data_IF_362114811634
#
_entry.id   IF_362114811634
#
_cell.length_a   1.000
_cell.length_b   1.000
_cell.length_c   1.000
_cell.angle_alpha   90.00
_cell.angle_beta   90.00
_cell.angle_gamma   90.00
#
_symmetry.space_group_name_H-M   'P 1'
#
loop_
_entity.id
_entity.type
_entity.pdbx_description
1 polymer ?
#
# COMPACT_ATOMS: atom_id res chain seq x y z
N UNK A 1 -0.25 40.50 7.04
CA UNK A 1 -0.60 39.46 8.13
C UNK A 1 0.19 38.94 9.26
N UNK A 2 1.17 38.04 8.49
CA UNK A 2 2.00 36.93 9.03
C UNK A 2 2.97 37.76 10.36
N UNK A 3 3.64 38.90 9.69
CA UNK A 3 4.09 39.76 10.38
C UNK A 3 3.43 39.93 12.12
N UNK A 4 1.90 39.85 12.51
CA UNK A 4 1.89 39.74 13.75
C UNK A 4 1.49 38.68 14.94
N UNK A 5 2.24 37.58 14.03
CA UNK A 5 2.80 35.87 14.52
C UNK A 5 3.65 35.84 14.91
N UNK A 6 4.93 37.07 14.43
CA UNK A 6 6.67 36.62 15.09
C UNK A 6 6.86 36.41 16.09
N UNK A 7 7.36 35.71 16.59
CA UNK A 7 8.02 35.71 18.45
C UNK A 7 9.23 35.18 18.39
N UNK A 8 9.97 36.01 19.12
CA UNK A 8 11.12 35.25 19.43
C UNK A 8 11.80 33.93 19.88
N UNK A 9 12.80 33.10 19.98
CA UNK A 9 13.14 32.14 20.65
C UNK A 9 12.32 32.22 21.98
N UNK A 10 11.81 31.45 22.78
CA UNK A 10 11.40 31.36 24.39
C UNK A 10 11.36 29.82 25.19
N UNK A 11 11.68 30.72 26.29
CA UNK A 11 11.57 28.93 27.39
C UNK A 11 10.33 28.38 27.72
N UNK A 12 9.40 27.84 27.41
CA UNK A 12 8.27 27.20 28.61
C UNK A 12 8.50 26.15 29.91
N UNK A 13 8.00 25.88 30.60
CA UNK A 13 7.70 24.08 31.28
C UNK A 13 8.29 23.00 30.74
N UNK A 14 7.38 23.13 29.22
CA UNK A 14 7.73 21.98 28.68
C UNK A 14 8.72 22.24 27.62
N UNK A 15 9.93 22.74 27.74
CA UNK A 15 11.04 23.02 26.88
C UNK A 15 11.22 24.28 26.41
N UNK A 16 12.67 23.96 25.68
CA UNK A 16 12.78 25.17 24.74
C UNK A 16 11.52 25.37 23.39
N UNK A 17 10.87 26.24 23.13
CA UNK A 17 10.33 26.86 21.65
C UNK A 17 11.01 27.55 20.87
N UNK A 18 11.66 26.94 19.63
CA UNK A 18 12.38 27.90 18.48
C UNK A 18 11.36 29.26 18.00
N UNK A 19 10.35 29.60 18.31
CA UNK A 19 9.74 30.71 18.18
C UNK A 19 9.51 30.89 16.87
N UNK A 20 9.03 31.95 16.01
CA UNK A 20 8.41 32.05 14.74
C UNK A 20 9.47 33.57 14.36
N UNK A 21 10.27 33.10 13.77
CA UNK A 21 11.73 34.07 13.35
C UNK A 21 11.50 34.72 12.44
N UNK A 22 10.58 34.46 11.30
CA UNK A 22 10.14 35.11 9.44
C UNK A 22 8.63 34.59 9.29
N UNK A 23 8.41 35.54 8.49
CA UNK A 23 6.52 35.48 8.14
C UNK A 23 6.41 34.29 7.30
N UNK A 24 7.80 33.53 7.10
CA UNK A 24 7.43 32.63 5.96
C UNK A 24 7.71 31.01 6.73
N UNK A 25 8.53 30.77 8.31
CA UNK A 25 8.10 30.01 9.50
C UNK A 25 6.73 30.37 10.12
N UNK A 26 6.10 31.79 10.00
CA UNK A 26 4.94 31.67 10.60
C UNK A 26 3.69 31.14 9.53
N UNK A 27 3.68 31.51 8.72
CA UNK A 27 2.92 30.90 7.42
C UNK A 27 2.89 29.24 7.06
N UNK A 28 4.86 28.48 7.35
CA UNK A 28 4.85 27.17 7.02
C UNK A 28 4.21 26.23 8.61
N UNK A 29 4.27 26.76 9.46
CA UNK A 29 3.66 26.66 10.37
C UNK A 29 2.17 26.66 10.63
N UNK A 30 2.01 27.60 10.39
CA UNK A 30 -0.15 27.87 9.83
C UNK A 30 -0.22 26.64 9.00
N UNK A 31 0.17 26.45 8.14
CA UNK A 31 0.21 25.47 6.90
C UNK A 31 0.29 24.03 7.74
N UNK A 32 1.21 23.54 8.49
CA UNK A 32 1.23 22.13 9.31
C UNK A 32 0.18 22.35 9.75
N UNK A 33 -0.36 23.24 10.74
CA UNK A 33 -1.77 23.12 11.35
C UNK A 33 -2.67 23.08 10.48
N UNK A 34 -3.22 23.20 9.60
CA UNK A 34 -4.28 23.47 8.72
C UNK A 34 -3.58 21.88 8.35
N UNK A 35 -2.42 20.87 7.42
CA UNK A 35 -2.59 19.81 7.21
C UNK A 35 -3.37 19.08 8.39
N UNK A 36 -2.68 19.29 9.49
CA UNK A 36 -2.73 18.18 10.39
C UNK A 36 -4.73 18.12 10.48
N UNK A 37 -5.17 19.34 10.90
CA UNK A 37 -6.33 19.37 11.08
C UNK A 37 -7.20 18.79 10.20
N UNK A 38 -6.70 18.95 8.84
CA UNK A 38 -7.56 18.52 7.57
C UNK A 38 -7.68 17.08 7.62
N UNK A 39 -6.02 16.91 7.61
CA UNK A 39 -6.05 15.49 7.52
C UNK A 39 -6.39 14.06 9.03
N UNK A 40 -7.18 15.03 9.67
CA UNK A 40 -7.52 14.44 11.00
C UNK A 40 -9.27 14.40 10.72
N UNK A 41 -9.71 14.91 9.46
CA UNK A 41 -11.04 14.66 9.74
C UNK A 41 -11.98 13.60 9.20
N UNK A 42 -12.47 13.00 10.44
CA UNK A 42 -12.83 11.39 9.89
C UNK A 42 -13.79 11.12 8.43
N UNK A 43 -14.68 12.54 8.36
CA UNK A 43 -15.74 12.44 7.15
C UNK A 43 -15.21 11.80 5.97
N UNK A 44 -14.19 13.76 5.90
CA UNK A 44 -13.19 13.39 4.99
C UNK A 44 -12.36 12.37 3.97
N UNK A 45 -11.86 11.56 5.08
CA UNK A 45 -11.07 10.85 5.49
C UNK A 45 -11.72 9.29 4.84
N UNK A 46 -12.99 9.42 5.22
CA UNK A 46 -14.11 8.44 4.79
C UNK A 46 -14.17 8.15 3.68
N UNK A 47 -14.76 9.41 3.06
CA UNK A 47 -14.98 9.73 1.68
C UNK A 47 -13.82 9.53 0.57
N UNK A 48 -12.25 9.50 1.15
CA UNK A 48 -11.34 9.83 0.48
C UNK A 48 -11.00 8.30 0.13
N UNK A 49 -11.45 7.60 1.29
CA UNK A 49 -10.86 6.29 1.12
C UNK A 49 -12.17 5.32 0.24
N UNK A 50 -12.85 5.43 0.61
CA UNK A 50 -14.51 4.90 -0.79
C UNK A 50 -13.77 5.50 -1.97
N UNK A 51 -13.32 6.54 -2.25
CA UNK A 51 -12.68 7.01 -3.53
C UNK A 51 -11.83 5.95 -3.93
N UNK A 52 -10.44 6.09 -3.06
CA UNK A 52 -9.57 4.83 -3.15
C UNK A 52 -9.77 3.88 -3.88
N UNK A 53 -10.70 2.99 -3.06
CA UNK A 53 -11.68 1.86 -2.84
C UNK A 53 -11.97 1.69 -4.68
N UNK A 54 -12.23 2.25 -5.06
CA UNK A 54 -12.99 2.39 -6.44
C UNK A 54 -12.65 3.07 -7.38
N UNK A 55 -11.08 4.06 -7.27
CA UNK A 55 -10.73 4.56 -8.27
C UNK A 55 -9.11 4.18 -8.25
N UNK A 56 -8.44 3.65 -7.40
CA UNK A 56 -7.48 3.52 -7.03
C UNK A 56 -6.85 2.82 -7.93
N UNK A 57 -5.39 2.48 -8.25
CA UNK A 57 -4.74 1.65 -8.93
C UNK A 57 -3.67 1.25 -8.57
N UNK A 58 -3.23 0.25 -7.99
CA UNK A 58 -1.84 -0.78 -7.58
C UNK A 58 -0.82 -0.57 -8.92
N UNK A 59 0.11 -0.20 -8.68
CA UNK A 59 1.00 0.22 -9.80
C UNK A 59 2.21 -0.70 -9.03
N UNK A 60 2.96 -1.58 -10.11
CA UNK A 60 4.25 -2.01 -9.86
C UNK A 60 5.53 -1.89 -10.77
N UNK A 61 6.44 -1.42 -10.35
CA UNK A 61 7.46 -1.26 -11.25
C UNK A 61 9.02 -1.75 -10.86
N UNK A 62 9.66 -2.58 -12.18
CA UNK A 62 11.06 -3.20 -11.56
C UNK A 62 12.04 -1.99 -10.98
N UNK A 63 12.99 -2.62 -10.16
CA UNK A 63 14.10 -1.35 -9.90
C UNK A 63 15.21 -1.83 -11.17
N UNK A 64 15.14 -1.09 -11.96
CA UNK A 64 16.10 -1.35 -13.19
C UNK A 64 17.43 -1.70 -13.08
N UNK A 65 18.37 -1.44 -11.57
CA UNK A 65 19.33 -2.07 -11.05
C UNK A 65 19.21 -3.68 -11.13
N UNK A 66 18.46 -3.83 -10.53
CA UNK A 66 17.92 -5.68 -9.90
C UNK A 66 17.37 -5.99 -11.23
N UNK A 67 16.91 -5.96 -12.13
CA UNK A 67 15.73 -6.10 -13.01
C UNK A 67 16.36 -7.95 -14.17
N UNK A 68 17.59 -8.25 -13.71
CA UNK A 68 18.05 -9.99 -13.97
C UNK A 68 17.66 -10.27 -12.58
N UNK A 69 17.58 -9.97 -11.15
CA UNK A 69 17.46 -10.69 -10.15
C UNK A 69 15.81 -10.64 -10.04
N UNK A 70 15.35 -10.12 -10.80
CA UNK A 70 13.95 -9.80 -10.65
C UNK A 70 13.13 -10.76 -11.69
N UNK A 71 14.03 -11.85 -12.27
CA UNK A 71 12.97 -12.59 -13.66
C UNK A 71 12.17 -12.92 -12.98
N UNK A 72 12.00 -13.55 -11.99
CA UNK A 72 10.84 -14.31 -11.43
C UNK A 72 9.72 -13.32 -11.48
N UNK A 73 9.65 -12.13 -11.24
CA UNK A 73 8.47 -11.30 -11.25
C UNK A 73 8.02 -10.61 -12.98
N UNK A 74 8.73 -10.98 -13.96
CA UNK A 74 8.66 -10.25 -15.46
C UNK A 74 7.29 -9.86 -15.43
N UNK A 75 6.45 -10.58 -14.80
CA UNK A 75 5.01 -10.42 -15.66
C UNK A 75 4.64 -8.51 -14.42
N UNK A 76 5.34 -8.57 -13.98
CA UNK A 76 5.00 -7.02 -13.23
C UNK A 76 6.14 -6.12 -13.10
N UNK A 77 7.23 -6.09 -14.08
CA UNK A 77 7.69 -5.55 -14.78
C UNK A 77 7.16 -3.75 -14.55
N UNK A 78 6.29 -4.14 -15.54
CA UNK A 78 5.51 -2.66 -15.69
C UNK A 78 3.57 -3.22 -15.80
N UNK A 79 3.08 -3.30 -14.58
CA UNK A 79 2.26 -3.61 -13.86
C UNK A 79 1.32 -2.51 -13.10
N UNK A 80 -0.15 -2.41 -14.30
CA UNK A 80 -1.32 -1.77 -13.19
C UNK A 80 -2.54 -2.50 -12.91
N UNK A 81 -3.24 -2.32 -12.52
CA UNK A 81 -4.72 -3.23 -12.14
C UNK A 81 -5.41 -2.04 -10.76
N UNK A 82 -7.26 -2.07 -10.95
CA UNK A 82 -7.86 -1.61 -10.05
C UNK A 82 -6.81 -2.38 -8.78
N UNK A 83 -7.26 -1.55 -7.48
CA UNK A 83 -7.55 -2.11 -6.08
C UNK A 83 -8.41 -2.82 -5.90
N UNK A 84 -9.26 -2.80 -6.71
CA UNK A 84 -10.88 -3.09 -6.04
C UNK A 84 -10.84 -4.47 -7.13
N UNK A 85 -10.39 -4.61 -7.71
CA UNK A 85 -10.28 -5.97 -8.91
C UNK A 85 -9.19 -7.19 -8.42
N UNK A 86 -8.16 -6.37 -8.06
CA UNK A 86 -7.24 -6.85 -8.30
C UNK A 86 -7.10 -8.51 -7.61
N UNK A 87 -6.70 -9.91 -7.90
CA UNK A 87 -6.71 -11.08 -7.64
C UNK A 87 -5.59 -11.16 -6.56
N UNK A 88 -6.16 -12.09 -5.52
CA UNK A 88 -5.15 -12.34 -4.28
C UNK A 88 -3.20 -13.15 -4.86
N UNK A 89 -3.87 -13.57 -5.61
CA UNK A 89 -2.39 -14.65 -6.32
C UNK A 89 -1.08 -13.27 -6.86
N UNK A 90 -1.73 -11.90 -7.26
CA UNK A 90 -1.10 -11.10 -8.21
C UNK A 90 -0.55 -10.04 -7.11
N UNK A 91 -1.56 -10.16 -6.03
CA UNK A 91 -1.64 -8.91 -4.97
C UNK A 91 -0.26 -9.93 -3.95
N UNK A 92 -0.39 -11.12 -3.62
CA UNK A 92 1.00 -11.41 -2.74
C UNK A 92 2.25 -11.67 -3.65
N UNK A 93 2.16 -11.93 -4.65
CA UNK A 93 3.49 -11.71 -6.17
C UNK A 93 3.81 -10.21 -5.61
N UNK A 94 3.42 -9.39 -6.18
CA UNK A 94 3.74 -7.93 -5.79
C UNK A 94 4.38 -7.41 -4.63
N UNK A 95 3.61 -7.79 -3.44
CA UNK A 95 3.92 -7.77 -2.38
C UNK A 95 5.07 -8.29 -2.35
N UNK A 96 5.39 -9.33 -2.41
CA UNK A 96 6.63 -10.30 -2.03
C UNK A 96 7.39 -9.71 -3.24
N UNK A 97 7.32 -9.11 -4.11
CA UNK A 97 8.49 -8.69 -4.94
C UNK A 97 9.10 -6.91 -4.48
N UNK A 98 8.37 -6.14 -3.64
CA UNK A 98 8.00 -5.37 -2.47
C UNK A 98 8.97 -5.46 -1.78
N UNK A 99 8.71 -6.62 -0.79
CA UNK A 99 9.17 -7.02 0.35
C UNK A 99 10.75 -7.52 -0.05
N UNK A 100 10.96 -8.14 -0.97
CA UNK A 100 12.25 -8.72 -1.67
C UNK A 100 12.95 -7.68 -2.15
N UNK A 101 12.39 -6.14 -2.31
CA UNK A 101 13.02 -4.74 -2.95
C UNK A 101 13.59 -4.67 -4.29
N UNK A 102 13.01 -6.10 -5.67
CA UNK A 102 12.73 -6.00 -6.34
C UNK A 102 11.59 -5.19 -7.52
N UNK A 103 10.67 -4.94 -6.72
CA UNK A 103 9.79 -4.06 -7.65
C UNK A 103 9.21 -3.00 -6.29
N UNK A 104 8.82 -1.88 -7.00
CA UNK A 104 8.91 -0.60 -6.07
C UNK A 104 6.94 -0.51 -6.70
N UNK A 105 6.23 -0.75 -5.30
CA UNK A 105 5.02 -0.91 -5.52
C UNK A 105 4.24 0.16 -4.97
N UNK A 106 3.30 1.04 -5.67
CA UNK A 106 2.70 1.82 -5.27
C UNK A 106 0.93 2.12 -5.01
N UNK A 107 0.08 2.49 -4.67
CA UNK A 107 -1.02 3.20 -5.08
C UNK A 107 -0.71 4.63 -5.94
N UNK A 108 -1.87 4.57 -6.86
CA UNK A 108 -2.23 5.37 -7.74
C UNK A 108 -3.47 6.29 -7.77
N UNK A 109 -4.06 7.20 -8.32
CA UNK A 109 -4.96 7.66 -8.71
C UNK A 109 -5.38 7.15 -10.34
N UNK A 110 -6.69 6.18 -11.01
CA UNK A 110 -6.88 6.19 -12.14
C UNK A 110 -6.81 7.32 -13.08
N UNK A 111 -6.67 8.45 -12.54
CA UNK A 111 -7.14 10.35 -13.32
C UNK A 111 -5.25 10.23 -13.48
N UNK A 112 -4.29 9.54 -13.03
CA UNK A 112 -2.62 10.12 -12.95
C UNK A 112 -1.88 8.91 -13.06
N UNK A 113 -1.87 8.65 -14.79
CA UNK A 113 -0.79 7.82 -14.96
C UNK A 113 0.67 7.79 -14.98
N UNK A 114 0.72 9.11 -14.33
CA UNK A 114 2.20 9.46 -14.33
C UNK A 114 1.76 10.21 -13.32
N UNK A 115 3.38 10.64 -12.52
CA UNK A 115 2.92 11.23 -11.10
C UNK A 115 3.41 12.82 -11.06
N UNK A 116 1.96 13.31 -10.98
CA UNK A 116 1.35 14.24 -11.53
C UNK A 116 2.16 15.71 -11.33
N UNK A 117 2.23 16.75 -11.77
CA UNK A 117 3.35 17.87 -11.59
C UNK A 117 3.19 18.66 -10.25
N UNK A 118 3.50 19.40 -9.40
CA UNK A 118 3.12 20.00 -8.08
C UNK A 118 2.21 20.90 -8.38
N UNK A 119 2.06 21.29 -9.20
CA UNK A 119 1.62 22.44 -9.73
C UNK A 119 -0.02 22.33 -10.39
N UNK A 120 0.14 20.82 -11.59
CA UNK A 120 -1.03 19.80 -12.08
C UNK A 120 -2.22 20.71 -11.64
N UNK A 121 -3.96 20.69 -12.13
CA UNK A 121 -5.06 20.85 -11.93
C UNK A 121 -5.03 19.70 -10.07
N UNK A 122 -6.00 20.55 -9.46
CA UNK A 122 -5.89 19.27 -8.34
C UNK A 122 -7.09 17.98 -9.12
N UNK A 123 -6.22 17.21 -8.05
CA UNK A 123 -7.15 15.98 -8.60
C UNK A 123 -8.46 15.65 -8.02
N UNK A 124 -9.39 14.32 -7.99
CA UNK A 124 -10.56 14.45 -7.52
C UNK A 124 -9.97 13.97 -5.75
N UNK A 125 -9.09 14.09 -5.18
CA UNK A 125 -8.82 14.15 -4.28
C UNK A 125 -8.38 15.23 -2.97
N UNK A 126 -7.59 15.64 -3.71
CA UNK A 126 -7.84 17.53 -3.75
C UNK A 126 -8.57 18.33 -3.80
N UNK A 127 -9.34 17.74 -4.90
CA UNK A 127 -11.02 18.96 -5.30
C UNK A 127 -11.91 18.63 -3.33
N UNK A 128 -12.32 17.63 -3.29
CA UNK A 128 -13.03 17.04 -2.54
C UNK A 128 -12.03 17.45 -0.91
N UNK A 129 -11.16 17.82 -0.88
CA UNK A 129 -10.47 18.76 0.49
C UNK A 129 -10.77 19.99 0.48
N UNK A 130 -10.69 20.80 -0.66
CA UNK A 130 -10.77 21.61 -0.87
C UNK A 130 -12.61 22.00 -0.92
N UNK A 131 -13.25 21.45 -1.28
CA UNK A 131 -15.05 21.24 -1.21
C UNK A 131 -15.02 21.16 0.15
N UNK A 132 -14.24 20.37 1.47
CA UNK A 132 -15.08 20.22 2.28
C UNK A 132 -14.47 21.24 3.28
N UNK A 133 -13.62 21.84 2.89
CA UNK A 133 -12.99 23.22 4.09
C UNK A 133 -13.38 24.55 3.08
N UNK A 134 -14.56 24.32 2.26
CA UNK A 134 -14.65 26.11 1.38
C UNK A 134 -13.59 26.53 0.67
N UNK A 135 -12.45 25.79 0.31
CA UNK A 135 -11.27 26.59 -0.45
C UNK A 135 -11.73 26.37 -1.76
N UNK A 136 -11.90 27.99 -1.80
CA UNK A 136 -11.99 28.34 -3.71
C UNK A 136 -10.65 29.12 -4.00
N UNK A 137 -9.99 28.58 -5.31
CA UNK A 137 -9.52 30.23 -5.98
C UNK A 137 -10.30 31.06 -6.47
N UNK A 138 -10.24 32.01 -6.44
CA UNK A 138 -11.18 33.26 -6.49
C UNK A 138 -10.14 34.71 -6.66
N UNK A 139 -8.78 34.05 -6.98
CA UNK A 139 -7.89 35.18 -7.10
C UNK A 139 -7.69 35.85 -5.71
N UNK A 140 -8.27 35.37 -4.76
CA UNK A 140 -7.45 35.74 -3.44
C UNK A 140 -6.83 36.42 -3.24
N UNK A 141 -5.63 37.22 -2.36
CA UNK A 141 -4.66 37.02 -2.00
C UNK A 141 -3.72 36.02 -1.07
N UNK A 142 -4.88 35.01 -0.49
CA UNK A 142 -4.67 33.73 0.27
C UNK A 142 -4.79 32.77 -0.35
N UNK A 143 -5.49 32.53 -1.50
CA UNK A 143 -6.04 31.62 -2.47
C UNK A 143 -5.21 30.33 -3.13
N UNK A 144 -3.99 30.91 -3.58
CA UNK A 144 -2.66 30.46 -3.62
C UNK A 144 -2.01 29.81 -2.54
N UNK A 145 -2.19 30.12 -1.48
CA UNK A 145 -1.38 29.78 -0.21
C UNK A 145 -2.26 28.50 0.40
N UNK A 146 -3.45 28.56 0.39
CA UNK A 146 -4.22 27.49 0.77
C UNK A 146 -4.44 26.56 -0.39
N UNK A 147 -4.40 27.37 -1.62
CA UNK A 147 -4.46 26.02 -2.50
C UNK A 147 -3.37 25.00 -2.44
N UNK A 148 -2.27 25.52 -2.28
CA UNK A 148 -0.64 24.44 -1.22
C UNK A 148 -1.48 24.00 -0.72
N UNK A 149 -1.91 24.81 0.27
CA UNK A 149 -1.95 23.65 1.83
C UNK A 149 -2.78 22.49 1.57
N UNK A 150 -3.86 22.53 0.51
CA UNK A 150 -4.73 21.82 0.23
C UNK A 150 -3.66 20.09 -0.75
N UNK A 151 -2.69 20.79 -1.72
CA UNK A 151 -1.77 19.49 -1.83
C UNK A 151 -1.16 19.02 -0.89
N UNK A 152 -0.28 19.98 -0.09
CA UNK A 152 0.34 19.26 0.96
C UNK A 152 -0.34 18.38 1.62
N UNK A 153 -1.63 18.68 1.99
CA UNK A 153 -2.54 18.35 2.98
C UNK A 153 -2.98 16.21 2.41
N UNK A 154 -3.35 16.82 0.71
CA UNK A 154 -3.09 15.14 0.48
C UNK A 154 -1.93 14.68 0.13
N UNK A 155 -1.52 15.08 -0.78
CA UNK A 155 0.21 14.59 -1.26
C UNK A 155 1.14 14.27 -0.25
N UNK A 156 1.00 14.44 0.72
CA UNK A 156 2.13 14.17 2.04
C UNK A 156 1.45 13.97 3.26
N UNK A 157 0.02 14.12 3.19
CA UNK A 157 -0.62 13.47 4.62
C UNK A 157 -1.62 12.15 4.23
N UNK A 158 -2.64 13.02 4.08
CA UNK A 158 -4.00 12.11 3.99
C UNK A 158 -3.48 10.50 3.12
N UNK A 159 -2.39 11.01 1.64
CA UNK A 159 -2.37 9.69 0.91
C UNK A 159 -1.70 9.10 1.07
N UNK A 160 -0.47 9.25 1.97
CA UNK A 160 0.22 8.39 2.45
C UNK A 160 -0.56 7.45 3.98
N UNK A 161 -1.13 8.20 4.35
CA UNK A 161 -2.02 7.34 5.32
C UNK A 161 -2.57 6.32 4.63
N UNK A 162 -3.73 6.82 4.06
CA UNK A 162 -5.05 5.96 2.91
C UNK A 162 -4.01 4.75 2.32
N UNK A 163 -2.87 5.22 1.82
CA UNK A 163 -2.08 4.18 0.73
C UNK A 163 -1.72 2.78 1.85
N UNK A 164 -1.14 3.15 3.11
CA UNK A 164 -0.57 2.23 3.92
C UNK A 164 -2.04 1.66 4.38
N UNK A 165 -2.99 2.29 4.68
CA UNK A 165 -4.31 1.56 5.15
C UNK A 165 -5.07 0.46 4.08
N UNK A 166 -5.16 1.12 2.76
CA UNK A 166 -5.54 0.16 1.83
C UNK A 166 -4.58 -1.08 1.30
N UNK A 167 -3.09 -0.51 0.86
CA UNK A 167 -2.50 -1.82 0.55
C UNK A 167 -2.27 -3.02 1.43
N UNK A 168 -2.62 -2.61 3.27
CA UNK A 168 -2.85 -3.47 4.50
C UNK A 168 -4.01 -4.37 4.17
N UNK A 169 -5.14 -3.62 3.98
CA UNK A 169 -5.68 -4.28 3.70
C UNK A 169 -6.46 -5.03 2.21
N UNK A 170 -5.99 -4.58 1.49
CA UNK A 170 -5.51 -5.57 0.18
C UNK A 170 -4.69 -6.84 0.50
N UNK A 171 -3.64 -6.56 1.32
CA UNK A 171 -2.65 -7.85 1.65
C UNK A 171 -3.53 -8.73 2.42
N UNK A 172 -4.24 -8.42 3.87
CA UNK A 172 -4.75 -9.15 4.59
C UNK A 172 -5.86 -10.17 3.89
N UNK A 173 -6.74 -9.37 3.01
CA UNK A 173 -7.92 -10.31 2.12
C UNK A 173 -7.09 -11.35 0.90
N UNK A 174 -5.90 -11.01 0.35
CA UNK A 174 -5.10 -11.91 -0.28
C UNK A 174 -4.61 -12.66 0.16
N UNK A 175 -4.13 -12.66 1.46
CA UNK A 175 -3.75 -13.45 2.87
C UNK A 175 -4.70 -14.93 3.08
N UNK A 176 -6.13 -14.11 3.39
CA UNK A 176 -7.32 -14.78 3.76
C UNK A 176 -7.72 -16.12 2.49
N UNK A 177 -8.11 -15.43 1.59
CA UNK A 177 -8.18 -16.12 0.51
C UNK A 177 -6.68 -17.14 0.00
N UNK A 178 -6.13 -17.08 -0.01
CA UNK A 178 -4.79 -17.81 -0.20
C UNK A 178 -4.82 -18.94 0.85
N UNK A 179 -5.34 -18.84 2.41
CA UNK A 179 -5.29 -19.52 3.06
C UNK A 179 -6.50 -19.99 3.25
N UNK A 180 -7.61 -20.00 2.44
CA UNK A 180 -8.59 -20.52 2.77
C UNK A 180 -8.79 -21.75 1.28
N UNK A 181 -7.66 -21.49 0.38
CA UNK A 181 -7.62 -22.08 -1.24
C UNK A 181 -6.54 -23.49 -0.16
N UNK A 182 -5.24 -23.32 0.78
CA UNK A 182 -4.59 -24.12 1.04
C UNK A 182 -5.79 -24.76 2.51
N UNK A 183 -6.47 -24.49 2.93
CA UNK A 183 -7.50 -25.17 3.91
C UNK A 183 -8.36 -26.10 3.00
N UNK A 184 -8.85 -25.96 1.93
CA UNK A 184 -9.20 -26.50 1.32
C UNK A 184 -8.61 -27.91 0.38
N UNK A 185 -7.86 -27.29 -0.24
CA UNK A 185 -6.69 -27.99 -0.55
C UNK A 185 -6.34 -29.42 0.20
N UNK A 186 -5.97 -29.25 1.54
CA UNK A 186 -5.48 -30.37 2.71
C UNK A 186 -6.25 -30.55 2.98
N UNK A 187 -7.79 -30.58 2.78
CA UNK A 187 -8.62 -31.01 3.84
C UNK A 187 -9.17 -32.51 2.51
N UNK A 188 -8.91 -31.85 1.23
CA UNK A 188 -8.77 -32.87 -0.11
C UNK A 188 -7.99 -34.36 0.17
N UNK A 189 -6.94 -33.88 0.52
CA UNK A 189 -5.93 -34.31 1.06
C UNK A 189 -6.26 -35.10 2.49
N UNK A 190 -6.44 -35.04 3.48
CA UNK A 190 -6.58 -35.48 3.89
C UNK A 190 -7.78 -36.78 4.35
N UNK A 191 -8.92 -36.45 3.51
CA UNK A 191 -10.30 -37.21 2.78
C UNK A 191 -10.02 -37.77 1.95
N UNK A 192 -8.85 -37.91 1.16
CA UNK A 192 -8.63 -39.27 0.54
C UNK A 192 -9.06 -40.20 0.53
N UNK A 193 -9.63 -41.68 -0.12
CA UNK A 193 -10.28 -42.55 0.11
C UNK A 193 -9.19 -43.15 0.19
N UNK A 194 -8.57 -44.50 1.54
CA UNK A 194 -7.40 -45.02 2.17
C UNK A 194 -7.70 -46.04 0.57
N UNK A 195 -6.45 -46.69 0.46
CA UNK A 195 -6.54 -47.60 -0.72
C UNK A 195 -6.72 -48.93 -0.10
N UNK A 196 -6.57 -49.07 1.82
CA UNK A 196 -6.47 -49.82 2.33
C UNK A 196 -5.83 -50.81 3.20
N UNK A 197 -5.57 -51.52 3.88
CA UNK A 197 -4.50 -52.87 4.55
C UNK A 197 -3.93 -53.39 3.19
N UNK A 198 -2.89 -52.89 2.38
CA UNK A 198 -2.36 -53.73 1.45
C UNK A 198 -0.97 -53.39 1.20
N UNK A 199 -0.06 -54.33 1.23
CA UNK A 199 1.13 -54.32 0.92
C UNK A 199 2.06 -53.13 -0.31
N UNK A 200 2.67 -52.37 0.23
CA UNK A 200 2.75 -51.05 -1.08
C UNK A 200 4.31 -50.77 -0.78
N UNK A 201 4.84 -50.47 -1.64
CA UNK A 201 5.96 -49.56 -2.20
C UNK A 201 6.29 -48.18 -2.64
N UNK A 202 6.40 -47.67 -1.78
CA UNK A 202 6.53 -45.95 -1.88
C UNK A 202 7.67 -45.62 -2.65
N UNK A 203 7.62 -45.02 -3.88
CA UNK A 203 8.89 -44.25 -4.37
C UNK A 203 8.70 -43.05 -4.60
N UNK A 204 9.74 -42.27 -3.64
CA UNK A 204 9.75 -40.93 -3.38
C UNK A 204 10.92 -40.62 -4.46
N UNK A 205 10.76 -39.97 -5.89
CA UNK A 205 11.31 -39.51 -6.99
C UNK A 205 12.13 -38.55 -6.82
N UNK A 206 13.46 -39.03 -7.11
CA UNK A 206 14.49 -37.67 -7.16
C UNK A 206 15.48 -37.71 -8.38
N UNK A 207 15.89 -36.87 -9.14
CA UNK A 207 16.75 -36.44 -10.22
C UNK A 207 18.45 -37.01 -9.49
N UNK A 208 19.22 -36.18 -8.94
CA UNK A 208 20.18 -36.26 -8.59
C UNK A 208 20.74 -37.28 -7.68
N UNK A 209 19.99 -37.82 -6.52
CA UNK A 209 20.09 -38.57 -5.95
C UNK A 209 19.45 -39.89 -6.20
N UNK A 210 18.77 -40.25 -6.81
CA UNK A 210 18.25 -41.30 -7.31
C UNK A 210 16.48 -41.52 -6.78
N UNK A 211 15.93 -42.56 -6.75
CA UNK A 211 14.96 -42.50 -6.57
C UNK A 211 14.55 -43.42 -5.21
N UNK A 212 13.98 -43.01 -3.85
CA UNK A 212 13.71 -43.45 -2.73
C UNK A 212 13.09 -44.60 -2.92
N UNK A 213 13.25 -45.65 -2.42
CA UNK A 213 12.27 -46.82 -1.95
C UNK A 213 11.73 -47.28 -0.67
N UNK A 214 10.67 -47.39 -0.74
CA UNK A 214 10.27 -47.71 1.04
C UNK A 214 9.39 -49.10 0.58
N UNK A 215 9.32 -49.95 1.40
CA UNK A 215 8.39 -51.07 1.31
C UNK A 215 7.81 -51.41 2.92
N UNK A 216 6.65 -51.47 3.10
CA UNK A 216 5.61 -51.71 4.10
C UNK A 216 4.44 -52.60 3.34
N UNK A 217 4.47 -53.61 4.67
CA UNK A 217 3.05 -54.82 4.41
C UNK A 217 2.28 -53.94 4.84
N UNK A 218 1.03 -54.91 4.71
CA UNK A 218 -0.46 -54.59 5.30
C UNK A 218 -0.72 -53.94 6.44
N UNK A 219 -0.01 -53.89 7.61
CA UNK A 219 -0.07 -53.41 8.72
C UNK A 219 0.72 -52.01 8.45
N UNK A 220 1.09 -51.70 7.70
CA UNK A 220 2.28 -50.16 7.58
C UNK A 220 3.85 -50.39 8.43
N UNK A 221 3.90 -51.64 8.72
CA UNK A 221 5.64 -51.91 8.62
C UNK A 221 6.51 -51.78 8.11
N UNK A 222 7.47 -51.39 8.20
CA UNK A 222 8.24 -51.12 7.06
C UNK A 222 9.01 -52.58 7.22
N UNK A 223 9.25 -53.58 5.68
CA UNK A 223 10.23 -54.54 5.35
C UNK A 223 11.01 -54.39 4.41
N UNK A 224 11.39 -53.29 4.26
CA UNK A 224 12.23 -52.55 3.16
C UNK A 224 12.67 -51.39 3.26
#
# INVERSE_FOLDING_TARGET
EAGKYLKAAFITEQGDNPGVLDSKAALDGARQILMERFAEDATLLQALREYLQDHGVVEARVIEEKKVVAAKYADYFDFSESIKTLPSHRTLAILRGRREELLNVQLRLDTEAEKPAWRAPLNPCEARIAVRFGIKNLGRPADTWLTETVRWTWRVKSFLHLETELMGGLRERAEMDAINVFARNLKDLLLAAPAGPRATMGLDPGIRTGVKVAVVDETGKVVD
#
